data_IF_199525343161
#
_entry.id   IF_199525343161
#
_cell.length_a   1.000
_cell.length_b   1.000
_cell.length_c   1.000
_cell.angle_alpha   90.00
_cell.angle_beta   90.00
_cell.angle_gamma   90.00
#
_symmetry.space_group_name_H-M   'P 1'
#
loop_
_entity.id
_entity.type
_entity.pdbx_description
1 polymer ?
#
# COMPACT_ATOMS: atom_id res chain seq x y z
N UNK A 1 -19.34 -7.39 -4.34
CA UNK A 1 -18.03 -7.70 -4.98
C UNK A 1 -17.14 -6.02 -3.53
N UNK A 2 -16.38 -6.46 -2.98
CA UNK A 2 -15.13 -5.46 -2.94
C UNK A 2 -14.74 -4.45 -3.11
N UNK A 3 -15.14 -3.02 -2.92
CA UNK A 3 -15.03 -2.03 -3.77
C UNK A 3 -13.19 -1.71 -3.63
N UNK A 4 -13.00 -1.93 -5.38
CA UNK A 4 -11.67 -1.70 -5.59
C UNK A 4 -11.10 -0.58 -5.18
N UNK A 5 -9.87 -0.50 -4.82
CA UNK A 5 -9.33 0.58 -3.50
C UNK A 5 -7.36 0.54 -3.86
N UNK A 6 -7.11 1.83 -4.48
CA UNK A 6 -5.75 2.12 -4.16
C UNK A 6 -5.44 2.71 -2.92
N UNK A 7 -4.78 2.23 -2.02
CA UNK A 7 -4.24 3.01 -0.79
C UNK A 7 -2.45 3.23 -1.42
N UNK A 8 -2.35 4.53 -0.96
CA UNK A 8 -1.26 5.09 -1.52
C UNK A 8 -0.41 5.84 -0.34
N UNK A 9 0.93 5.04 -0.10
CA UNK A 9 1.67 5.63 1.16
C UNK A 9 2.69 7.20 0.22
N UNK A 10 2.23 8.27 1.32
CA UNK A 10 3.05 9.24 0.38
C UNK A 10 3.69 10.21 1.25
N UNK A 11 5.46 10.02 0.93
CA UNK A 11 6.12 11.15 1.80
C UNK A 11 7.30 11.61 0.54
N UNK A 12 8.10 12.35 1.92
CA UNK A 12 10.10 12.41 0.80
C UNK A 12 10.73 10.96 0.96
N UNK A 13 11.70 11.43 -0.19
CA UNK A 13 12.73 10.01 -0.33
C UNK A 13 12.88 10.14 1.17
N UNK A 14 13.36 8.51 1.83
CA UNK A 14 14.02 8.11 2.62
C UNK A 14 13.09 8.99 4.10
N UNK A 15 11.83 8.86 3.89
CA UNK A 15 10.86 8.55 5.45
C UNK A 15 10.08 7.48 5.46
N UNK A 16 10.92 5.92 5.39
CA UNK A 16 11.03 4.92 5.77
C UNK A 16 9.69 3.93 5.33
N UNK A 17 9.06 4.95 4.22
CA UNK A 17 8.07 4.03 3.02
C UNK A 17 8.10 2.46 2.90
N UNK A 18 9.30 2.35 2.34
CA UNK A 18 9.50 0.77 2.09
C UNK A 18 9.74 0.02 3.30
N UNK A 19 10.31 0.74 4.23
CA UNK A 19 10.22 0.07 5.81
C UNK A 19 9.02 -0.24 6.43
N UNK A 20 7.90 0.60 6.12
CA UNK A 20 6.79 0.85 6.31
C UNK A 20 5.53 -0.32 5.63
N UNK A 21 6.14 -0.22 4.53
CA UNK A 21 5.13 -1.25 3.29
C UNK A 21 5.53 -3.15 3.44
N UNK A 22 7.16 -3.21 4.29
CA UNK A 22 7.73 -4.23 4.52
C UNK A 22 6.95 -4.70 5.88
N UNK A 23 7.00 -3.78 6.69
CA UNK A 23 6.44 -4.30 8.14
C UNK A 23 4.47 -4.65 7.98
N UNK A 24 4.43 -3.79 6.88
CA UNK A 24 2.84 -4.06 6.53
C UNK A 24 2.52 -5.54 6.24
N UNK A 25 3.70 -5.67 4.88
CA UNK A 25 3.32 -6.97 4.39
C UNK A 25 3.76 -8.33 5.79
N UNK A 26 4.55 -8.13 6.44
CA UNK A 26 4.74 -9.13 7.84
C UNK A 26 3.58 -9.05 8.67
N UNK A 27 2.89 -7.71 9.03
CA UNK A 27 1.37 -7.96 9.66
C UNK A 27 0.57 -9.03 8.68
N UNK A 28 0.49 -9.13 7.40
CA UNK A 28 -0.45 -9.63 6.81
C UNK A 28 -0.35 -10.81 6.81
N UNK A 29 1.34 -11.32 6.87
CA UNK A 29 1.55 -12.69 6.29
C UNK A 29 2.15 -13.27 7.62
N UNK A 30 2.64 -13.20 8.26
CA UNK A 30 3.21 -13.36 9.00
C UNK A 30 4.70 -13.44 9.06
N UNK A 31 5.51 -13.05 7.82
CA UNK A 31 6.97 -12.78 7.24
C UNK A 31 7.13 -11.55 6.77
N UNK A 32 8.53 -11.76 6.72
CA UNK A 32 8.98 -10.29 5.29
C UNK A 32 8.91 -10.92 4.20
N UNK A 33 9.18 -10.19 3.31
CA UNK A 33 9.77 -10.77 1.80
C UNK A 33 10.85 -10.82 2.05
N UNK A 34 10.97 -11.82 0.66
CA UNK A 34 12.18 -12.31 0.36
C UNK A 34 13.44 -11.85 -0.47
N UNK A 35 12.92 -10.85 -0.68
CA UNK A 35 13.80 -9.30 -1.44
C UNK A 35 14.09 -8.58 0.21
N UNK A 36 15.39 -7.60 0.05
CA UNK A 36 16.02 -6.83 1.28
C UNK A 36 15.40 -5.40 0.80
N UNK A 37 15.35 -5.33 -1.15
CA UNK A 37 15.24 -3.93 -1.60
C UNK A 37 13.28 -3.87 -1.49
N UNK A 38 13.42 -3.18 -2.89
CA UNK A 38 12.01 -2.91 -3.15
C UNK A 38 11.13 -4.31 -3.70
N UNK A 39 9.64 -4.47 -3.20
CA UNK A 39 9.20 -5.70 -4.06
C UNK A 39 7.78 -5.24 -4.20
N UNK A 40 7.43 -6.33 -5.22
CA UNK A 40 5.91 -6.43 -5.50
C UNK A 40 4.95 -7.76 -5.26
N UNK A 41 4.27 -7.83 -4.52
CA UNK A 41 3.72 -9.23 -3.99
C UNK A 41 1.96 -9.04 -4.23
N UNK A 42 1.69 -10.38 -4.00
CA UNK A 42 0.07 -10.34 -4.12
C UNK A 42 0.06 -11.19 -2.75
N UNK A 43 -0.83 -10.85 -1.73
CA UNK A 43 -1.20 -11.34 -0.44
C UNK A 43 -2.83 -11.84 -0.29
N UNK A 44 -3.01 -12.99 -0.30
CA UNK A 44 -4.66 -13.85 -0.04
C UNK A 44 -4.62 -13.40 1.35
N UNK A 45 -6.08 -12.63 1.05
CA UNK A 45 -7.06 -12.72 2.41
C UNK A 45 -8.43 -13.72 1.83
N UNK A 46 -9.08 -13.96 2.48
CA UNK A 46 -9.89 -15.28 2.67
C UNK A 46 -11.20 -14.45 2.15
N UNK A 47 -11.33 -12.86 2.10
CA UNK A 47 -12.45 -12.36 1.95
C UNK A 47 -11.83 -11.28 0.88
N UNK A 48 -11.35 -11.37 -0.03
CA UNK A 48 -11.05 -10.43 -1.02
C UNK A 48 -10.08 -11.85 -2.35
N UNK A 49 -11.11 -11.20 -3.13
CA UNK A 49 -10.99 -12.80 -4.30
C UNK A 49 -9.78 -12.77 -5.38
N UNK A 50 -9.17 -12.08 -5.30
CA UNK A 50 -7.83 -11.65 -6.49
C UNK A 50 -6.56 -11.29 -5.72
N UNK A 51 -6.68 -10.72 -4.02
CA UNK A 51 -6.14 -10.73 -3.24
C UNK A 51 -5.57 -9.09 -2.96
N UNK A 52 -4.41 -9.00 -2.12
CA UNK A 52 -4.47 -7.76 -2.01
C UNK A 52 -3.35 -7.47 -2.78
N UNK A 53 -2.87 -6.16 -3.62
CA UNK A 53 -1.34 -6.27 -4.01
C UNK A 53 -1.03 -5.29 -3.30
N UNK A 54 0.78 -5.43 -3.24
CA UNK A 54 1.71 -4.55 -2.38
C UNK A 54 3.00 -4.64 -3.58
N UNK A 55 3.12 -3.13 -3.38
CA UNK A 55 4.19 -2.48 -4.02
C UNK A 55 5.24 -1.68 -3.17
N UNK A 56 6.50 -1.72 -2.94
CA UNK A 56 7.45 -1.30 -1.95
C UNK A 56 7.44 -0.47 -3.03
N UNK A 57 7.97 -0.22 -4.40
CA UNK A 57 8.54 -0.36 -5.78
C UNK A 57 8.68 1.30 -5.51
N UNK A 58 9.39 2.72 -4.99
CA UNK A 58 8.94 3.74 -5.24
C UNK A 58 10.11 4.41 -6.05
N UNK A 59 9.51 5.15 -6.58
CA UNK A 59 9.91 6.68 -8.15
C UNK A 59 11.18 6.40 -8.86
N UNK A 60 11.40 5.20 -9.30
CA UNK A 60 12.05 5.20 -10.53
C UNK A 60 11.43 6.02 -11.78
N UNK A 61 11.32 7.46 -11.53
CA UNK A 61 10.23 7.88 -12.86
C UNK A 61 9.30 7.72 -13.85
N UNK A 62 8.22 7.60 -12.59
CA UNK A 62 6.70 7.84 -13.05
C UNK A 62 6.29 5.97 -13.62
N UNK A 63 7.46 5.21 -12.92
CA UNK A 63 7.17 3.97 -13.65
C UNK A 63 5.57 3.42 -13.11
N UNK A 64 4.86 3.27 -13.85
CA UNK A 64 3.36 2.49 -13.90
C UNK A 64 3.67 0.97 -13.38
N UNK A 65 4.55 0.45 -14.10
CA UNK A 65 4.54 -1.20 -14.38
C UNK A 65 4.11 -1.79 -13.27
N UNK A 66 4.99 -1.61 -11.87
CA UNK A 66 4.17 -2.65 -10.72
C UNK A 66 2.83 -2.34 -10.13
N UNK A 67 2.12 -1.27 -10.73
CA UNK A 67 0.89 -0.51 -10.13
C UNK A 67 0.16 -1.32 -11.09
N UNK A 68 -0.05 -1.28 -12.64
CA UNK A 68 -0.80 -2.19 -13.61
C UNK A 68 -0.56 -3.86 -13.43
N UNK A 69 1.12 -3.82 -13.29
CA UNK A 69 0.75 -5.46 -12.96
C UNK A 69 -0.13 -5.76 -12.14
N UNK A 70 -0.71 -5.43 -11.00
CA UNK A 70 -2.03 -5.40 -9.92
C UNK A 70 -3.06 -5.59 -10.42
N UNK A 71 -3.44 -4.06 -11.13
CA UNK A 71 -4.72 -3.97 -11.66
C UNK A 71 -5.28 -5.42 -12.71
N UNK A 72 -3.64 -5.54 -13.43
CA UNK A 72 -3.88 -6.60 -13.95
C UNK A 72 -4.25 -7.74 -13.73
N UNK A 73 -3.21 -8.21 -12.80
CA UNK A 73 -4.36 -9.43 -11.61
C UNK A 73 -5.43 -9.61 -11.14
N UNK A 74 -6.03 -8.18 -11.06
CA UNK A 74 -7.07 -8.39 -10.85
C UNK A 74 -7.63 -7.74 -9.23
N UNK A 75 -6.07 -7.51 -8.77
CA UNK A 75 -6.29 -7.52 -6.80
C UNK A 75 -7.18 -6.40 -6.81
N UNK A 76 -8.55 -6.64 -5.67
CA UNK A 76 -9.43 -5.45 -5.38
C UNK A 76 -9.04 -4.39 -4.62
N UNK A 77 -7.77 -4.98 -3.79
CA UNK A 77 -7.00 -3.74 -2.58
C UNK A 77 -5.34 -3.53 -3.30
N UNK A 78 -4.96 -2.06 -3.45
CA UNK A 78 -3.63 -2.27 -3.72
C UNK A 78 -2.71 -1.05 -3.04
N UNK A 79 -1.95 -1.55 -2.64
CA UNK A 79 -0.75 -0.64 -1.64
C UNK A 79 0.31 -0.51 -2.20
N UNK A 80 0.59 0.97 -2.58
CA UNK A 80 1.68 1.49 -3.13
C UNK A 80 2.42 2.99 -2.06
N UNK A 81 3.66 2.58 -2.25
CA UNK A 81 4.32 3.61 -2.14
C UNK A 81 4.78 4.94 -2.96
N UNK A 82 4.77 6.15 -2.60
CA UNK A 82 5.01 7.15 -3.44
C UNK A 82 6.33 8.41 -2.65
N UNK A 83 6.71 8.90 -3.67
CA UNK A 83 7.23 10.46 -3.16
C UNK A 83 6.07 11.09 -3.25
N UNK A 84 6.38 12.63 -2.54
CA UNK A 84 5.47 13.58 -2.78
C UNK A 84 5.76 14.49 -3.79
N UNK A 85 7.06 14.23 -4.67
CA UNK A 85 6.98 15.03 -5.60
C UNK A 85 6.09 13.93 -6.98
N UNK A 86 4.90 14.76 -7.02
CA UNK A 86 4.01 14.91 -7.94
C UNK A 86 3.93 13.57 -9.18
N UNK A 87 4.68 12.81 -9.56
CA UNK A 87 4.94 11.96 -10.60
C UNK A 87 4.52 10.70 -10.09
N UNK A 88 4.56 9.89 -9.00
CA UNK A 88 4.35 8.63 -8.86
C UNK A 88 2.63 8.32 -7.77
N UNK A 89 2.78 9.95 -7.49
CA UNK A 89 1.33 10.32 -6.76
C UNK A 89 0.08 10.49 -7.83
N UNK A 90 0.61 11.46 -8.57
CA UNK A 90 -0.38 11.46 -9.98
C UNK A 90 -0.52 9.93 -11.18
N UNK A 91 0.36 9.37 -11.08
CA UNK A 91 0.22 7.99 -11.62
C UNK A 91 -0.63 7.38 -11.05
N UNK A 92 -0.21 6.92 -9.70
CA UNK A 92 -1.52 6.49 -8.92
C UNK A 92 -3.00 6.55 -8.84
N UNK A 93 -3.28 7.83 -8.87
CA UNK A 93 -4.51 8.43 -9.18
C UNK A 93 -4.97 8.30 -10.64
N UNK A 94 -4.02 8.80 -11.48
CA UNK A 94 -4.25 8.02 -12.91
C UNK A 94 -4.86 6.94 -12.68
N UNK A 95 -4.11 5.93 -12.92
CA UNK A 95 -4.27 4.39 -13.02
C UNK A 95 -5.68 3.62 -12.09
N UNK A 96 -5.74 4.70 -10.85
CA UNK A 96 -6.94 4.27 -9.84
C UNK A 96 -8.41 4.57 -10.26
N UNK A 97 -8.25 6.13 -11.17
CA UNK A 97 -9.22 6.31 -12.15
C UNK A 97 -9.49 5.82 -13.79
N UNK A 98 -8.18 5.09 -14.13
CA UNK A 98 -8.35 4.64 -15.73
C UNK A 98 -9.02 2.84 -14.80
N UNK A 99 -8.81 2.44 -13.72
CA UNK A 99 -9.08 1.18 -13.81
C UNK A 99 -10.26 1.03 -12.91
N UNK A 100 -10.84 2.16 -12.63
CA UNK A 100 -12.38 1.91 -11.51
C UNK A 100 -12.37 1.82 -10.29
N UNK A 101 -10.86 2.12 -9.83
CA UNK A 101 -10.85 2.21 -8.50
C UNK A 101 -10.78 3.44 -6.99
N UNK A 102 -10.97 3.40 -6.16
CA UNK A 102 -11.38 4.97 -5.13
C UNK A 102 -9.60 4.79 -4.85
N UNK A 103 -9.26 5.89 -4.81
CA UNK A 103 -7.68 6.27 -4.13
C UNK A 103 -7.85 7.00 -3.22
N UNK A 104 -7.22 6.22 -1.97
CA UNK A 104 -7.02 6.86 -0.34
C UNK A 104 -5.31 6.90 -0.67
N UNK A 105 -4.80 8.27 0.05
CA UNK A 105 -3.91 9.34 -0.11
C UNK A 105 -3.27 9.14 1.43
N UNK A 106 -2.72 8.35 1.90
CA UNK A 106 -1.97 8.38 3.39
C UNK A 106 -0.68 8.95 3.37
N UNK A 107 -0.57 10.07 3.87
CA UNK A 107 0.91 11.34 4.64
C UNK A 107 1.48 10.23 5.44
N UNK A 108 2.62 9.47 4.96
CA UNK A 108 3.54 8.24 6.14
C UNK A 108 4.05 9.87 7.03
N UNK A 109 3.62 9.42 8.47
CA UNK A 109 4.66 10.00 9.56
C UNK A 109 5.84 9.60 9.66
N UNK A 110 6.47 10.62 9.71
CA UNK A 110 7.72 10.50 10.03
C UNK A 110 8.80 11.90 10.57
N UNK A 111 10.25 11.49 11.37
CA UNK A 111 10.80 12.54 11.81
C UNK A 111 12.09 12.46 10.84
N UNK A 112 13.29 13.61 10.78
CA UNK A 112 14.38 13.34 10.48
C UNK A 112 15.11 13.01 11.65
N UNK A 113 15.61 12.21 11.92
CA UNK A 113 16.06 11.79 13.42
C UNK A 113 16.99 10.47 13.40
N UNK A 114 18.20 10.54 13.61
CA UNK A 114 19.22 9.86 14.11
C UNK A 114 18.82 8.54 15.17
N UNK A 115 17.60 9.07 15.86
CA UNK A 115 17.43 8.15 16.84
C UNK A 115 16.11 6.55 16.23
N UNK A 116 16.94 5.86 16.45
CA UNK A 116 16.38 4.62 15.73
C UNK A 116 14.83 4.24 16.35
N UNK A 117 14.72 4.58 17.68
CA UNK A 117 13.44 4.25 18.22
C UNK A 117 12.46 4.70 17.92
N UNK A 118 12.51 6.09 17.22
CA UNK A 118 11.53 7.19 16.56
C UNK A 118 11.40 6.48 15.38
N UNK A 119 12.29 6.21 14.44
CA UNK A 119 12.17 5.43 13.26
C UNK A 119 11.18 4.20 13.13
N UNK A 120 11.60 3.47 14.08
CA UNK A 120 10.93 2.05 14.50
C UNK A 120 9.17 2.42 14.38
N UNK A 121 8.98 3.10 15.53
CA UNK A 121 8.06 3.87 16.09
C UNK A 121 6.68 4.13 14.47
N UNK A 122 7.63 5.21 14.08
CA UNK A 122 6.74 5.89 12.62
C UNK A 122 6.60 4.84 11.73
N UNK A 123 7.63 3.78 11.45
CA UNK A 123 6.90 2.63 10.40
C UNK A 123 6.25 1.77 10.37
N UNK A 124 6.07 1.31 12.46
CA UNK A 124 5.21 0.70 12.80
C UNK A 124 3.58 1.13 12.39
N UNK A 125 3.66 2.11 12.69
CA UNK A 125 2.18 3.54 12.78
C UNK A 125 1.21 3.85 11.66
N UNK A 126 2.42 4.05 10.51
CA UNK A 126 2.55 3.70 8.82
C UNK A 126 1.65 2.50 8.73
N UNK A 127 2.48 1.07 9.11
CA UNK A 127 1.84 -0.06 8.73
C UNK A 127 0.54 -0.35 9.27
N UNK A 128 0.16 -0.09 10.95
CA UNK A 128 -1.12 0.23 11.34
C UNK A 128 -2.40 0.62 10.83
N UNK A 129 -1.66 2.17 10.35
CA UNK A 129 -2.48 2.77 9.40
C UNK A 129 -3.11 1.95 8.18
N UNK A 130 -2.21 1.61 7.67
CA UNK A 130 -2.59 1.34 5.98
C UNK A 130 -3.34 -0.62 6.45
N UNK A 131 -2.99 -0.88 7.20
CA UNK A 131 -3.73 -2.62 8.09
C UNK A 131 -5.29 -1.93 8.28
N UNK A 132 -5.06 -0.79 9.41
CA UNK A 132 -6.78 -0.66 9.54
C UNK A 132 -7.54 -0.31 8.57
N UNK A 133 -7.23 0.53 7.42
CA UNK A 133 -8.05 1.06 6.31
C UNK A 133 -8.29 -0.10 5.53
N UNK A 134 -7.26 -1.16 5.07
CA UNK A 134 -7.49 -2.33 4.47
C UNK A 134 -8.79 -3.05 5.59
N UNK A 135 -8.56 -3.30 6.73
CA UNK A 135 -9.88 -3.96 7.83
C UNK A 135 -10.68 -3.35 7.41
N UNK A 136 -10.91 -2.55 7.18
CA UNK A 136 -11.97 -1.61 7.14
C UNK A 136 -13.14 -1.56 5.85
N UNK A 137 -11.87 -1.56 4.89
CA UNK A 137 -12.59 -1.99 3.44
C UNK A 137 -13.41 -3.51 3.48
N UNK A 138 -12.72 -4.93 4.00
CA UNK A 138 -13.26 -5.95 4.08
C UNK A 138 -14.14 -5.92 4.97
N UNK A 139 -14.31 -5.11 6.37
CA UNK A 139 -15.84 -4.87 7.44
C UNK A 139 -16.73 -4.45 6.48
N UNK A 140 -16.52 -3.31 5.65
CA UNK A 140 -17.81 -2.87 5.16
C UNK A 140 -18.54 -3.68 3.89
N UNK A 141 -17.41 -4.61 3.22
CA UNK A 141 -18.36 -5.43 2.13
C UNK A 141 -18.51 -6.49 3.24
N UNK A 142 -18.51 -7.09 4.09
CA UNK A 142 -19.01 -8.19 4.80
C UNK A 142 -20.24 -7.63 5.46
N UNK A 143 -20.43 -6.64 5.96
CA UNK A 143 -22.10 -5.74 6.43
C UNK A 143 -22.62 -5.64 5.21
N UNK A 144 -22.32 -5.64 3.91
CA UNK A 144 -23.34 -5.60 2.84
C UNK A 144 -24.10 -6.57 2.63
N UNK A 145 -22.62 -7.83 2.37
CA UNK A 145 -23.26 -9.16 2.28
C UNK A 145 -24.55 -9.81 3.26
N UNK A 146 -24.54 -9.09 4.51
CA UNK A 146 -25.45 -9.64 5.37
C UNK A 146 -26.92 -9.05 5.64
N UNK A 147 -26.55 -8.24 4.32
CA UNK A 147 -28.08 -7.43 4.35
C UNK A 147 -29.04 -7.96 3.05
#
# INVERSE_FOLDING_TARGET
MIDKTIICLSARANSGKTTSIRELFFRLTGHYPESTGDFLSIVQDKNVEHGIGISSVGDSWGNREPIEKLIDAGCEIIVCASRTSKDTLRTAQTLAKEGGYKFIRIHAAHIETENRTFYEHFYHKNAEAIENVIKSIIQEHLNIIEL
#
